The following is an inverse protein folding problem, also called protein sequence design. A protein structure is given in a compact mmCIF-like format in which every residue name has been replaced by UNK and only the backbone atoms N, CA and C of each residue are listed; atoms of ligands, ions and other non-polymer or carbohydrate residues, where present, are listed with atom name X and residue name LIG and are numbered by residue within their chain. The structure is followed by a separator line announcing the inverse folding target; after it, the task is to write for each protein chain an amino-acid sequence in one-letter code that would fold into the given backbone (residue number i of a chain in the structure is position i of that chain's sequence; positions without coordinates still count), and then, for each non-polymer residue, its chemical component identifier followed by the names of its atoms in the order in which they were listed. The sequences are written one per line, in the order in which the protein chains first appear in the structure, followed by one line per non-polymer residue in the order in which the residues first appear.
data_IF_856194261083
#
_entry.id   IF_856194261083
#
_cell.length_a   1.000
_cell.length_b   1.000
_cell.length_c   1.000
_cell.angle_alpha   90.00
_cell.angle_beta   90.00
_cell.angle_gamma   90.00
#
_symmetry.space_group_name_H-M   'P 1'
#
loop_
_entity.id
_entity.type
_entity.pdbx_description
1 polymer ?
#
# COMPACT_ATOMS: atom_id res chain seq x y z
N UNK A 1 -48.95 -11.88 -48.03
CA UNK A 1 -48.92 -10.21 -47.63
C UNK A 1 -49.13 -10.23 -46.38
N UNK A 2 -48.68 -8.99 -45.86
CA UNK A 2 -48.58 -8.32 -44.42
C UNK A 2 -49.53 -8.09 -43.78
N UNK A 3 -49.42 -8.06 -42.08
CA UNK A 3 -48.12 -7.47 -41.26
C UNK A 3 -48.85 -7.05 -40.40
N UNK A 4 -48.51 -8.09 -38.85
CA UNK A 4 -48.82 -7.83 -37.32
C UNK A 4 -49.98 -6.75 -36.68
N UNK A 5 -50.57 -7.31 -35.50
CA UNK A 5 -49.95 -7.53 -33.90
C UNK A 5 -51.20 -8.10 -33.37
N UNK A 6 -50.94 -8.72 -31.91
CA UNK A 6 -51.48 -8.50 -30.67
C UNK A 6 -51.86 -10.02 -30.16
N UNK A 7 -50.99 -9.99 -29.34
CA UNK A 7 -51.83 -10.44 -27.49
C UNK A 7 -52.90 -11.37 -27.51
N UNK A 8 -52.57 -12.68 -26.56
CA UNK A 8 -51.91 -12.83 -25.63
C UNK A 8 -52.44 -14.42 -25.22
N UNK A 9 -51.85 -15.58 -24.54
CA UNK A 9 -51.21 -15.45 -23.01
C UNK A 9 -50.77 -17.01 -22.72
N UNK A 10 -50.28 -17.08 -22.16
CA UNK A 10 -49.61 -18.20 -21.37
C UNK A 10 -48.73 -18.51 -20.67
N UNK A 11 -49.00 -18.07 -19.32
CA UNK A 11 -47.91 -19.23 -17.83
C UNK A 11 -46.86 -19.16 -17.83
N UNK A 12 -46.48 -18.53 -16.89
CA UNK A 12 -45.45 -18.61 -16.05
C UNK A 12 -43.84 -20.07 -16.06
N UNK A 13 -42.96 -19.66 -15.70
CA UNK A 13 -41.93 -19.67 -14.55
C UNK A 13 -41.32 -18.99 -14.12
N UNK A 14 -41.56 -18.89 -12.97
CA UNK A 14 -40.09 -17.56 -12.40
C UNK A 14 -39.24 -18.61 -11.85
N UNK A 15 -38.56 -19.02 -12.30
CA UNK A 15 -37.04 -19.18 -11.37
C UNK A 15 -36.54 -18.42 -10.60
N UNK A 16 -37.28 -18.12 -8.98
CA UNK A 16 -36.85 -17.63 -8.26
C UNK A 16 -35.45 -18.14 -7.59
N UNK A 17 -34.31 -17.56 -8.41
CA UNK A 17 -32.79 -17.84 -7.67
C UNK A 17 -33.29 -17.99 -6.37
N UNK A 18 -33.11 -19.28 -5.43
CA UNK A 18 -32.89 -19.01 -4.25
C UNK A 18 -31.81 -18.28 -3.32
N UNK A 19 -32.49 -16.70 -3.16
CA UNK A 19 -31.67 -16.17 -1.85
C UNK A 19 -32.08 -17.73 -0.45
N UNK A 20 -30.85 -18.32 -0.86
CA UNK A 20 -30.72 -18.77 0.87
C UNK A 20 -30.71 -17.61 1.88
N UNK A 21 -31.71 -17.83 2.79
CA UNK A 21 -31.39 -17.82 4.16
C UNK A 21 -30.54 -18.39 4.81
N UNK A 22 -29.31 -17.28 4.56
CA UNK A 22 -28.16 -18.65 5.77
C UNK A 22 -28.31 -18.66 7.05
N UNK A 23 -28.62 -19.54 7.84
CA UNK A 23 -29.45 -19.04 9.69
C UNK A 23 -28.06 -18.70 10.00
N UNK A 24 -28.42 -18.52 11.30
CA UNK A 24 -27.70 -17.99 12.44
C UNK A 24 -26.61 -18.87 12.50
N UNK A 25 -25.28 -18.34 11.81
CA UNK A 25 -23.97 -19.52 12.36
C UNK A 25 -23.03 -18.75 10.84
N UNK A 26 -23.18 -18.64 9.83
CA UNK A 26 -21.96 -19.11 8.83
C UNK A 26 -21.82 -16.98 8.70
N UNK A 27 -20.19 -16.99 9.04
CA UNK A 27 -19.80 -15.80 8.47
C UNK A 27 -20.10 -15.26 7.33
N UNK A 28 -19.81 -14.04 7.60
CA UNK A 28 -20.48 -13.01 6.62
C UNK A 28 -18.95 -12.33 5.51
N UNK A 29 -18.81 -12.38 4.37
CA UNK A 29 -17.89 -11.76 3.51
C UNK A 29 -17.17 -10.09 4.23
N UNK A 30 -18.33 -9.54 4.90
CA UNK A 30 -17.82 -8.03 5.76
C UNK A 30 -16.83 -8.69 6.96
N UNK A 31 -17.52 -9.61 8.13
CA UNK A 31 -16.60 -9.94 9.28
C UNK A 31 -15.32 -10.95 8.68
N UNK A 32 -15.41 -11.57 7.49
CA UNK A 32 -14.11 -12.07 7.38
C UNK A 32 -12.52 -10.98 6.96
N UNK A 33 -13.11 -10.17 5.85
CA UNK A 33 -12.46 -8.78 5.71
C UNK A 33 -11.96 -8.08 6.70
N UNK A 34 -12.95 -8.04 7.75
CA UNK A 34 -12.53 -7.39 9.05
C UNK A 34 -11.67 -8.01 9.86
N UNK A 35 -12.18 -9.31 9.98
CA UNK A 35 -10.84 -10.05 10.85
C UNK A 35 -9.60 -10.42 10.39
N UNK A 36 -9.33 -9.98 9.01
CA UNK A 36 -8.19 -10.01 8.40
C UNK A 36 -7.42 -9.20 8.11
N UNK A 37 -8.14 -7.50 8.39
CA UNK A 37 -7.21 -6.20 8.78
C UNK A 37 -6.96 -6.27 10.11
N UNK A 38 -7.99 -7.17 11.01
CA UNK A 38 -7.47 -6.50 12.19
C UNK A 38 -6.18 -7.57 12.57
N UNK A 39 -5.84 -8.69 11.91
CA UNK A 39 -4.68 -9.36 11.54
C UNK A 39 -3.75 -8.85 10.74
N UNK A 40 -3.84 -8.35 10.02
CA UNK A 40 -3.13 -7.33 9.17
C UNK A 40 -2.21 -6.53 10.03
N UNK A 41 -3.46 -5.79 11.44
CA UNK A 41 -2.92 -4.57 11.57
C UNK A 41 -1.62 -4.52 13.07
N UNK A 42 -1.65 -6.45 13.57
CA UNK A 42 -0.95 -7.04 14.27
C UNK A 42 0.33 -7.59 13.73
N UNK A 43 0.31 -7.62 12.54
CA UNK A 43 1.47 -8.90 11.68
C UNK A 43 2.56 -8.22 12.02
N UNK A 44 3.31 -9.32 12.45
CA UNK A 44 5.03 -8.61 12.50
C UNK A 44 5.69 -8.95 11.36
N UNK A 45 5.63 -10.59 11.41
CA UNK A 45 6.25 -11.01 9.86
C UNK A 45 5.35 -12.07 9.03
N UNK A 46 5.76 -12.57 8.13
CA UNK A 46 5.36 -13.35 6.51
C UNK A 46 6.23 -13.85 5.92
N UNK A 47 7.14 -14.96 5.67
CA UNK A 47 7.53 -15.60 4.92
C UNK A 47 6.41 -16.44 4.07
N UNK A 48 6.59 -16.36 3.13
CA UNK A 48 5.89 -17.68 1.65
C UNK A 48 6.98 -18.35 0.73
N UNK A 49 6.04 -19.00 0.03
CA UNK A 49 6.36 -18.75 -1.63
C UNK A 49 4.95 -18.54 -2.09
N UNK A 50 5.47 -17.85 -3.09
CA UNK A 50 3.71 -17.47 -3.75
C UNK A 50 4.14 -17.45 -5.19
N UNK A 51 3.00 -18.10 -6.06
CA UNK A 51 3.05 -18.40 -7.51
C UNK A 51 2.20 -16.74 -7.98
N UNK A 52 2.70 -15.88 -9.06
CA UNK A 52 1.78 -15.08 -9.23
C UNK A 52 1.58 -15.55 -11.16
N UNK A 53 0.38 -15.50 -11.78
CA UNK A 53 0.21 -15.69 -12.81
C UNK A 53 -0.69 -14.44 -13.65
N UNK A 54 -0.75 -14.07 -14.43
CA UNK A 54 -0.64 -12.57 -15.34
C UNK A 54 -1.21 -13.30 -16.67
N UNK A 55 -2.13 -13.29 -16.86
CA UNK A 55 -3.11 -13.47 -18.60
C UNK A 55 -3.83 -12.61 -19.28
N UNK A 56 -3.25 -12.33 -20.17
CA UNK A 56 -3.80 -11.27 -21.02
C UNK A 56 -3.96 -12.12 -22.35
N UNK A 57 -4.85 -12.00 -23.69
CA UNK A 57 -5.45 -12.91 -24.68
C UNK A 57 -4.19 -13.37 -25.28
N UNK A 58 -3.05 -12.43 -25.61
CA UNK A 58 -2.03 -12.89 -26.51
C UNK A 58 -0.88 -13.81 -25.63
N UNK A 59 -0.84 -13.44 -24.47
CA UNK A 59 0.07 -13.77 -23.76
C UNK A 59 -0.22 -14.12 -21.95
N UNK A 60 0.99 -15.30 -21.39
CA UNK A 60 0.51 -15.77 -19.98
C UNK A 60 2.19 -15.37 -19.37
N UNK A 61 2.35 -15.01 -18.54
CA UNK A 61 3.22 -14.85 -17.26
C UNK A 61 2.76 -15.34 -16.15
N UNK A 62 4.08 -16.25 -16.10
CA UNK A 62 4.02 -17.10 -14.33
C UNK A 62 5.44 -16.55 -13.93
N UNK A 63 5.12 -16.78 -12.52
CA UNK A 63 6.48 -16.22 -11.51
C UNK A 63 6.10 -17.09 -10.21
N UNK A 64 7.26 -17.69 -9.78
CA UNK A 64 7.05 -18.23 -8.20
C UNK A 64 8.47 -17.63 -7.99
N UNK A 65 8.07 -16.74 -6.50
CA UNK A 65 8.66 -15.75 -5.60
C UNK A 65 8.68 -16.31 -4.47
N UNK A 66 9.85 -16.37 -3.88
CA UNK A 66 10.24 -16.18 -2.20
C UNK A 66 9.83 -15.36 -2.02
N UNK A 67 8.88 -14.73 -0.69
CA UNK A 67 8.94 -13.55 -0.02
C UNK A 67 8.92 -13.73 1.47
N UNK A 68 9.53 -12.79 1.96
CA UNK A 68 10.14 -12.50 3.31
C UNK A 68 9.60 -10.93 3.48
N UNK A 69 8.86 -10.55 4.49
CA UNK A 69 8.03 -9.24 4.92
C UNK A 69 8.35 -8.49 6.93
N UNK A 70 8.65 -7.77 6.95
CA UNK A 70 8.26 -7.35 8.08
C UNK A 70 7.69 -6.00 8.38
N UNK A 71 6.25 -5.85 8.42
CA UNK A 71 5.70 -4.56 7.93
C UNK A 71 6.18 -3.09 8.95
N UNK A 72 5.96 -2.17 8.49
CA UNK A 72 5.19 -1.69 7.48
C UNK A 72 6.27 -1.69 6.33
N UNK A 73 7.43 -1.52 6.70
CA UNK A 73 8.14 -0.65 5.00
C UNK A 73 9.42 -2.15 4.84
N UNK A 74 9.01 -3.52 5.92
CA UNK A 74 10.48 -4.14 5.31
C UNK A 74 10.33 -5.59 4.28
N UNK A 75 10.76 -5.48 2.86
CA UNK A 75 9.87 -6.64 2.19
C UNK A 75 11.71 -7.26 1.02
N UNK A 76 11.77 -8.68 1.40
CA UNK A 76 12.83 -9.40 0.01
C UNK A 76 11.72 -10.52 -0.80
N UNK A 77 11.78 -9.98 -2.24
CA UNK A 77 11.23 -10.91 -2.89
C UNK A 77 12.30 -11.31 -3.71
N UNK A 78 12.61 -12.66 -4.22
CA UNK A 78 13.37 -13.23 -4.51
C UNK A 78 12.30 -14.34 -5.72
N UNK A 79 13.19 -14.04 -6.79
CA UNK A 79 12.56 -14.80 -8.03
C UNK A 79 13.16 -16.31 -8.08
N UNK A 80 12.28 -17.35 -8.52
CA UNK A 80 12.98 -19.05 -8.28
C UNK A 80 12.33 -18.83 -9.51
N UNK A 81 11.55 -18.79 -10.07
CA UNK A 81 10.94 -19.55 -11.12
C UNK A 81 10.19 -17.83 -12.17
N UNK A 82 10.62 -18.15 -13.17
CA UNK A 82 9.93 -16.98 -14.29
C UNK A 82 9.10 -17.31 -15.60
N UNK A 83 8.32 -16.91 -16.39
CA UNK A 83 8.32 -16.64 -17.63
C UNK A 83 8.18 -15.18 -18.32
N UNK A 84 8.43 -14.49 -17.53
CA UNK A 84 8.47 -13.08 -17.92
C UNK A 84 9.96 -12.60 -17.72
N UNK A 85 10.27 -12.01 -19.14
CA UNK A 85 11.74 -11.66 -19.64
C UNK A 85 11.99 -10.70 -18.85
N UNK A 86 11.12 -9.66 -18.47
CA UNK A 86 11.60 -8.09 -17.59
C UNK A 86 11.77 -8.38 -16.48
N UNK A 87 11.18 -9.67 -15.47
CA UNK A 87 11.77 -10.43 -14.63
C UNK A 87 11.98 -11.77 -14.71
N UNK A 88 13.52 -11.86 -15.17
CA UNK A 88 13.94 -13.21 -14.76
C UNK A 88 14.00 -14.04 -13.64
N UNK A 89 14.49 -14.95 -13.82
CA UNK A 89 14.65 -16.00 -12.45
C UNK A 89 16.38 -15.68 -11.71
N UNK A 90 16.49 -15.25 -10.40
CA UNK A 90 17.47 -14.58 -9.79
C UNK A 90 17.44 -13.34 -9.61
N UNK A 91 16.12 -12.51 -10.08
CA UNK A 91 15.89 -11.12 -9.77
C UNK A 91 15.56 -10.97 -8.40
N UNK A 92 16.02 -9.91 -7.75
CA UNK A 92 15.95 -9.92 -6.39
C UNK A 92 15.52 -8.21 -6.15
N UNK A 93 14.67 -8.15 -5.34
CA UNK A 93 14.05 -7.06 -4.71
C UNK A 93 14.15 -6.82 -3.04
N UNK A 94 15.26 -5.80 -2.42
CA UNK A 94 15.26 -6.25 -1.12
C UNK A 94 14.54 -4.31 -0.96
N UNK A 95 13.73 -4.10 -0.05
CA UNK A 95 13.19 -2.62 0.69
C UNK A 95 13.08 -2.42 1.84
N UNK A 96 13.76 -1.67 2.56
CA UNK A 96 13.72 -0.99 3.95
C UNK A 96 13.42 0.25 3.74
N UNK A 97 12.80 1.24 5.29
CA UNK A 97 12.97 1.79 5.21
C UNK A 97 13.47 3.11 4.66
N UNK A 98 14.88 3.26 4.24
CA UNK A 98 15.79 3.60 3.56
C UNK A 98 15.88 3.82 1.95
N UNK A 99 16.07 2.46 1.66
CA UNK A 99 16.18 1.77 0.51
C UNK A 99 15.67 0.90 -0.16
N UNK A 100 15.16 0.95 -1.55
CA UNK A 100 14.90 -0.25 -2.33
C UNK A 100 16.13 -0.53 -3.11
N UNK A 101 16.42 -1.92 -2.94
CA UNK A 101 17.51 -2.56 -4.22
C UNK A 101 16.97 -3.36 -5.07
N UNK A 102 17.02 -3.36 -6.63
CA UNK A 102 16.29 -4.19 -7.40
C UNK A 102 17.47 -4.74 -8.12
N UNK A 103 17.76 -6.21 -8.21
CA UNK A 103 18.46 -6.59 -9.07
C UNK A 103 18.33 -7.33 -9.63
N UNK A 104 18.62 -6.87 -11.68
CA UNK A 104 18.21 -7.85 -12.55
C UNK A 104 19.69 -8.74 -13.08
N UNK A 105 19.54 -10.26 -12.91
CA UNK A 105 20.29 -10.77 -13.44
C UNK A 105 20.18 -11.13 -15.15
N UNK A 106 20.07 -10.69 -15.97
CA UNK A 106 19.84 -10.11 -17.45
C UNK A 106 20.52 -9.37 -17.59
N UNK A 107 20.59 -8.55 -16.80
CA UNK A 107 21.75 -7.11 -17.65
C UNK A 107 22.74 -7.14 -16.47
N UNK A 108 22.85 -7.59 -15.66
CA UNK A 108 23.82 -7.53 -14.73
C UNK A 108 23.60 -5.90 -13.44
N UNK A 109 22.72 -5.44 -13.49
CA UNK A 109 22.33 -4.13 -13.08
C UNK A 109 21.50 -4.04 -11.58
N UNK A 110 22.39 -3.33 -10.81
CA UNK A 110 21.04 -2.91 -9.66
C UNK A 110 20.68 -1.56 -9.49
N UNK A 111 19.54 -1.23 -9.75
CA UNK A 111 18.63 -0.01 -9.08
C UNK A 111 18.93 -0.03 -8.13
N UNK A 112 19.26 1.22 -6.95
CA UNK A 112 18.92 1.28 -6.05
C UNK A 112 18.54 2.72 -5.77
N UNK A 113 17.55 2.24 -5.32
CA UNK A 113 16.68 3.88 -4.95
C UNK A 113 16.16 4.40 -3.26
N UNK A 114 16.64 5.83 -3.10
CA UNK A 114 16.67 6.60 -2.04
C UNK A 114 15.40 6.69 -1.63
N UNK A 115 14.98 6.12 -0.60
CA UNK A 115 13.50 6.73 0.30
C UNK A 115 13.78 7.67 1.80
N UNK A 116 14.11 8.42 1.49
CA UNK A 116 14.66 9.76 2.54
C UNK A 116 13.51 10.53 3.26
N UNK A 117 12.65 10.72 2.28
CA UNK A 117 10.94 11.14 2.79
C UNK A 117 9.44 9.95 2.76
N UNK A 118 10.05 8.77 2.46
CA UNK A 118 8.84 7.56 2.06
C UNK A 118 8.18 7.35 3.60
N UNK A 119 6.57 7.26 3.89
CA UNK A 119 5.99 7.68 4.61
C UNK A 119 5.26 5.80 4.22
N UNK A 120 5.16 5.06 4.92
CA UNK A 120 5.51 3.65 4.99
C UNK A 120 3.65 3.47 5.27
N UNK A 121 3.39 2.97 4.30
CA UNK A 121 2.32 2.73 4.07
C UNK A 121 1.72 1.35 3.93
N UNK A 122 0.43 0.98 4.75
CA UNK A 122 0.06 -0.55 4.62
C UNK A 122 -0.51 -0.89 3.63
N UNK A 123 -0.10 -0.75 2.75
CA UNK A 123 -0.88 -1.09 1.40
C UNK A 123 -1.87 -2.38 1.01
N UNK A 124 -1.94 -3.34 1.96
CA UNK A 124 -2.67 -4.50 2.06
C UNK A 124 -3.62 -4.29 2.65
N UNK A 125 -3.30 -3.63 4.19
CA UNK A 125 -4.38 -3.42 5.25
C UNK A 125 -5.64 -2.16 4.34
N UNK A 126 -5.16 -1.05 3.76
CA UNK A 126 -5.33 -0.15 3.05
C UNK A 126 -6.55 -0.92 1.94
N UNK A 127 -6.27 -1.54 1.09
CA UNK A 127 -6.50 -2.76 -0.34
C UNK A 127 -7.50 -3.34 0.59
N UNK A 128 -7.85 -4.23 1.89
CA UNK A 128 -8.96 -4.76 2.40
C UNK A 128 -9.62 -3.56 3.09
N UNK A 129 -9.43 -2.47 3.54
CA UNK A 129 -10.49 -1.76 4.13
C UNK A 129 -11.11 -0.94 2.63
N UNK A 130 -10.62 -1.05 1.72
CA UNK A 130 -11.12 -0.83 0.09
C UNK A 130 -11.91 -1.65 -0.05
N UNK A 131 -11.81 -3.54 0.46
CA UNK A 131 -13.46 -3.56 -0.02
C UNK A 131 -14.29 -3.87 0.89
N UNK A 132 -14.63 -3.08 2.17
CA UNK A 132 -15.68 -3.03 2.70
C UNK A 132 -16.47 -2.09 2.14
N UNK A 133 -15.72 -1.35 1.03
CA UNK A 133 -16.44 0.26 0.20
C UNK A 133 -17.78 -0.62 -0.41
N UNK A 134 -17.52 -1.86 -1.25
CA UNK A 134 -18.21 -2.87 -1.45
C UNK A 134 -19.30 -4.24 -1.06
N UNK A 135 -19.91 -4.30 -1.90
CA UNK A 135 -20.88 -5.37 -1.47
C UNK A 135 -19.73 -6.54 -2.02
N UNK A 136 -19.20 -7.52 -0.65
CA UNK A 136 -19.03 -8.92 -0.46
C UNK A 136 -20.16 -10.03 -0.19
N UNK A 137 -19.98 -10.84 -1.15
CA UNK A 137 -20.42 -12.00 -0.90
C UNK A 137 -19.54 -13.09 -0.54
N UNK A 138 -20.33 -14.06 0.03
CA UNK A 138 -19.45 -14.99 0.54
C UNK A 138 -20.11 -16.51 -0.25
N UNK A 139 -18.73 -17.12 -0.64
CA UNK A 139 -19.01 -18.52 -1.59
C UNK A 139 -18.93 -19.65 -1.11
N UNK A 140 -18.48 -19.72 0.42
CA UNK A 140 -18.18 -20.91 1.16
C UNK A 140 -16.61 -21.10 1.74
N UNK A 141 -16.24 -22.50 1.69
CA UNK A 141 -14.86 -22.85 1.69
C UNK A 141 -14.14 -23.39 0.39
N UNK A 142 -12.78 -23.32 0.39
CA UNK A 142 -12.22 -23.94 -0.80
C UNK A 142 -11.01 -24.15 -0.03
N UNK A 143 -10.21 -24.93 -0.15
CA UNK A 143 -8.58 -25.35 0.06
C UNK A 143 -7.60 -24.85 -1.08
N UNK A 144 -6.93 -24.09 -0.08
CA UNK A 144 -5.63 -23.69 -0.65
C UNK A 144 -4.32 -23.87 0.11
N UNK A 145 -3.50 -24.74 -0.85
CA UNK A 145 -2.33 -25.13 -0.29
C UNK A 145 -2.26 -25.95 0.80
N UNK A 146 -3.40 -26.89 0.87
CA UNK A 146 -3.77 -28.02 1.95
C UNK A 146 -4.54 -27.23 2.92
N UNK A 147 -4.72 -25.81 2.96
CA UNK A 147 -5.62 -24.89 4.39
C UNK A 147 -7.09 -24.59 3.51
N UNK A 148 -8.17 -24.73 4.73
CA UNK A 148 -9.08 -24.49 4.48
C UNK A 148 -8.97 -22.76 4.43
N UNK A 149 -9.77 -22.48 2.99
CA UNK A 149 -10.17 -20.78 3.14
C UNK A 149 -11.58 -20.13 2.96
N UNK A 150 -11.65 -19.35 3.38
CA UNK A 150 -13.58 -18.91 2.60
C UNK A 150 -12.62 -17.90 1.65
N UNK A 151 -13.99 -18.50 0.64
CA UNK A 151 -14.15 -17.41 -0.44
C UNK A 151 -14.63 -15.55 -0.19
N UNK A 152 -14.48 -15.20 -0.25
CA UNK A 152 -15.01 -13.92 -0.58
C UNK A 152 -14.92 -13.35 -1.85
N UNK A 153 -15.88 -12.74 -2.54
CA UNK A 153 -16.00 -11.84 -4.03
C UNK A 153 -16.98 -10.64 -3.51
N UNK A 154 -16.20 -10.27 -4.24
CA UNK A 154 -16.52 -8.38 -4.69
C UNK A 154 -16.46 -8.26 -6.46
N UNK A 155 -17.49 -7.21 -6.64
CA UNK A 155 -17.46 -6.58 -8.11
C UNK A 155 -17.40 -5.02 -8.21
N UNK A 156 -16.28 -4.73 -7.79
CA UNK A 156 -16.66 -3.08 -7.64
C UNK A 156 -17.24 -2.30 -8.90
N UNK A 157 -17.39 -1.01 -8.90
CA UNK A 157 -17.94 -0.94 -9.98
C UNK A 157 -17.36 0.09 -11.13
N UNK A 158 -17.42 -0.20 -12.18
CA UNK A 158 -16.28 0.18 -13.24
C UNK A 158 -16.59 1.73 -13.17
N UNK A 159 -17.00 2.69 -13.11
CA UNK A 159 -16.86 4.25 -12.68
C UNK A 159 -16.11 4.59 -11.81
N UNK A 160 -15.33 3.61 -11.23
CA UNK A 160 -14.24 3.72 -9.96
C UNK A 160 -13.00 2.96 -10.05
N UNK A 161 -13.27 2.71 -11.50
CA UNK A 161 -11.92 1.92 -12.44
C UNK A 161 -11.06 2.58 -13.16
N UNK A 162 -9.96 3.99 -12.79
CA UNK A 162 -9.18 4.83 -13.72
C UNK A 162 -8.70 4.00 -14.66
N UNK A 163 -7.96 4.88 -15.28
CA UNK A 163 -7.49 4.13 -16.99
C UNK A 163 -6.33 2.98 -16.61
N UNK A 164 -6.48 2.49 -14.81
CA UNK A 164 -5.44 1.16 -14.33
C UNK A 164 -6.33 0.67 -13.60
N UNK A 165 -6.15 -1.02 -13.65
CA UNK A 165 -6.63 -1.38 -12.29
C UNK A 165 -5.60 -2.08 -11.26
N UNK A 166 -5.36 -1.04 -10.12
CA UNK A 166 -4.78 -1.23 -9.21
C UNK A 166 -4.65 -2.65 -8.18
N UNK A 167 -4.08 -3.95 -8.80
CA UNK A 167 -4.24 -5.30 -7.53
C UNK A 167 -2.79 -4.82 -6.50
N UNK A 168 -2.92 -4.49 -5.20
CA UNK A 168 -2.27 -4.84 -3.80
C UNK A 168 -2.68 -6.00 -3.95
N UNK A 169 -1.73 -7.43 -3.55
CA UNK A 169 -1.58 -8.53 -3.27
C UNK A 169 -0.09 -8.51 -2.14
N UNK A 170 -0.50 -8.34 -0.97
CA UNK A 170 0.05 -7.99 0.09
C UNK A 170 0.69 -6.33 -0.27
N UNK A 171 1.81 -6.16 -0.28
CA UNK A 171 2.63 -4.50 -0.71
C UNK A 171 2.80 -4.31 -2.27
N UNK A 172 2.82 -5.38 -2.94
CA UNK A 172 2.70 -5.61 -4.37
C UNK A 172 1.54 -5.11 -5.17
N UNK A 173 2.08 -3.79 -5.36
CA UNK A 173 0.81 -3.40 -6.46
C UNK A 173 1.08 -3.81 -7.59
N UNK A 174 0.69 -4.86 -8.73
CA UNK A 174 0.26 -5.20 -10.11
C UNK A 174 -0.55 -4.07 -10.85
N UNK A 175 -0.26 -3.23 -11.53
CA UNK A 175 -0.86 -2.39 -12.44
C UNK A 175 -1.53 -2.73 -13.72
N UNK A 176 -2.81 -3.16 -13.87
CA UNK A 176 -3.44 -3.39 -15.34
C UNK A 176 -3.74 -2.78 -16.01
N UNK A 177 -2.84 -2.10 -17.21
CA UNK A 177 -3.08 -0.81 -18.40
C UNK A 177 -4.59 -1.06 -18.65
N UNK A 178 -5.69 0.04 -18.13
CA UNK A 178 -6.87 -0.01 -19.01
C UNK A 178 -7.17 0.50 -20.16
N UNK A 179 -5.93 0.96 -20.58
CA UNK A 179 -5.74 2.11 -21.17
C UNK A 179 -6.71 1.46 -23.33
N UNK A 180 -6.64 0.34 -23.19
CA UNK A 180 -7.42 -0.73 -24.27
C UNK A 180 -8.75 -0.49 -24.53
N UNK A 181 -10.14 -0.52 -23.21
CA UNK A 181 -11.35 -0.69 -23.76
C UNK A 181 -12.06 0.61 -24.07
N UNK A 182 -12.62 0.43 -24.66
CA UNK A 182 -13.36 1.27 -26.07
C UNK A 182 -14.56 2.03 -25.28
N UNK A 183 -15.02 1.17 -24.19
CA UNK A 183 -16.51 0.95 -24.10
C UNK A 183 -16.51 0.49 -22.43
N UNK A 184 -16.84 1.53 -21.23
CA UNK A 184 -16.35 0.93 -20.20
C UNK A 184 -17.90 0.54 -19.43
N UNK A 185 -18.83 0.81 -20.20
CA UNK A 185 -20.40 -0.20 -19.94
C UNK A 185 -20.12 -1.24 -20.13
N UNK A 186 -19.48 -2.12 -20.95
CA UNK A 186 -18.80 -3.80 -21.44
C UNK A 186 -18.25 -4.19 -20.09
N UNK A 187 -17.63 -3.19 -19.77
CA UNK A 187 -16.45 -4.07 -18.35
C UNK A 187 -17.38 -4.77 -17.26
N UNK A 188 -16.93 -5.94 -17.01
CA UNK A 188 -17.40 -6.48 -15.95
C UNK A 188 -15.85 -6.94 -15.10
N UNK A 189 -15.96 -6.40 -13.78
CA UNK A 189 -14.41 -6.89 -13.16
C UNK A 189 -14.87 -7.33 -12.01
N UNK A 190 -14.24 -8.34 -11.35
CA UNK A 190 -14.13 -9.52 -10.55
C UNK A 190 -13.24 -9.70 -9.84
N UNK A 191 -13.61 -9.58 -8.52
CA UNK A 191 -12.60 -9.63 -7.11
C UNK A 191 -12.83 -10.92 -6.57
N UNK A 192 -12.09 -11.83 -5.71
CA UNK A 192 -12.42 -13.15 -5.40
C UNK A 192 -10.91 -13.25 -4.27
N UNK A 193 -10.83 -13.36 -3.39
CA UNK A 193 -10.16 -13.19 -2.00
C UNK A 193 -10.22 -14.63 -1.24
N UNK A 194 -9.42 -15.21 -1.45
CA UNK A 194 -9.28 -16.43 -0.06
C UNK A 194 -8.45 -16.06 1.24
N UNK A 195 -9.67 -16.22 2.24
CA UNK A 195 -9.06 -15.43 3.70
C UNK A 195 -9.01 -17.19 4.35
N UNK A 196 -7.76 -17.23 4.73
CA UNK A 196 -7.14 -18.45 5.37
C UNK A 196 -8.04 -18.72 6.62
N UNK A 197 -8.77 -19.93 7.50
CA UNK A 197 -9.54 -19.80 8.20
C UNK A 197 -8.84 -19.70 9.57
N UNK A 198 -7.72 -19.65 9.80
CA UNK A 198 -6.83 -20.61 10.97
C UNK A 198 -6.06 -18.69 11.32
N UNK A 199 -5.32 -18.07 9.93
CA UNK A 199 -4.55 -16.93 10.42
C UNK A 199 -5.69 -16.08 10.24
N UNK A 200 -6.39 -15.88 9.76
CA UNK A 200 -7.63 -15.10 8.86
C UNK A 200 -6.86 -13.78 8.04
N UNK A 201 -5.71 -14.63 7.55
CA UNK A 201 -4.70 -13.49 6.40
C UNK A 201 -5.61 -14.25 4.87
N UNK A 202 -5.30 -13.16 3.41
CA UNK A 202 -5.57 -13.55 2.24
C UNK A 202 -4.57 -14.23 1.48
N UNK A 203 -4.71 -15.68 1.54
CA UNK A 203 -3.54 -16.92 1.09
C UNK A 203 -4.11 -16.49 -0.75
N UNK A 204 -4.96 -16.63 -0.78
CA UNK A 204 -4.84 -16.30 -2.79
C UNK A 204 -5.89 -15.20 -2.88
N UNK A 205 -6.22 -14.95 -4.43
CA UNK A 205 -6.07 -13.83 -4.76
C UNK A 205 -6.35 -14.00 -6.29
N UNK A 206 -7.93 -14.00 -6.94
CA UNK A 206 -8.36 -13.53 -8.04
C UNK A 206 -8.78 -12.54 -8.51
N UNK A 207 -8.35 -11.77 -9.72
CA UNK A 207 -8.95 -10.75 -10.68
C UNK A 207 -8.98 -10.90 -11.63
N UNK A 208 -10.27 -10.78 -12.37
CA UNK A 208 -10.56 -10.82 -13.37
C UNK A 208 -11.71 -9.03 -14.12
N UNK A 209 -10.97 -9.33 -15.54
CA UNK A 209 -11.71 -8.38 -16.19
C UNK A 209 -12.47 -8.70 -17.69
N UNK A 210 -13.61 -8.73 -17.43
CA UNK A 210 -13.96 -9.57 -19.06
C UNK A 210 -14.62 -8.37 -19.43
N UNK A 211 -14.39 -8.54 -21.15
CA UNK A 211 -15.36 -7.42 -22.58
C UNK A 211 -16.05 -8.00 -22.98
N UNK A 212 -17.25 -8.01 -23.18
CA UNK A 212 -18.56 -8.11 -24.05
C UNK A 212 -18.26 -10.01 -23.37
N UNK A 213 -17.85 -10.45 -22.56
CA UNK A 213 -18.26 -11.80 -21.96
C UNK A 213 -16.56 -12.60 -22.09
N UNK A 214 -15.66 -11.91 -22.43
CA UNK A 214 -14.18 -12.72 -22.44
C UNK A 214 -13.39 -12.40 -21.83
N UNK A 215 -12.26 -12.80 -21.55
CA UNK A 215 -11.74 -12.17 -20.27
C UNK A 215 -10.35 -11.73 -20.90
N UNK A 216 -10.50 -10.31 -20.94
CA UNK A 216 -9.14 -9.56 -21.09
C UNK A 216 -7.90 -9.69 -20.45
N UNK A 217 -8.25 -9.69 -18.52
CA UNK A 217 -7.05 -9.98 -18.05
C UNK A 217 -7.58 -10.64 -17.23
N UNK A 218 -6.33 -11.60 -16.48
CA UNK A 218 -6.44 -12.36 -15.08
C UNK A 218 -5.39 -12.42 -14.72
N UNK A 219 -5.41 -12.13 -13.28
CA UNK A 219 -4.33 -12.08 -12.26
C UNK A 219 -4.73 -12.55 -11.10
N UNK A 220 -3.76 -14.11 -11.09
CA UNK A 220 -4.12 -14.78 -9.65
C UNK A 220 -2.73 -15.08 -9.21
N UNK A 221 -2.79 -14.38 -7.70
CA UNK A 221 -1.83 -15.12 -7.05
C UNK A 221 -2.29 -15.80 -5.79
N UNK A 222 -1.46 -16.49 -5.75
CA UNK A 222 -1.67 -18.08 -4.56
C UNK A 222 -0.40 -18.31 -3.32
N UNK A 223 -0.21 -17.91 -2.38
CA UNK A 223 0.54 -18.21 -1.49
C UNK A 223 0.70 -19.57 -0.96
N UNK A 224 1.81 -20.21 -0.83
CA UNK A 224 2.47 -21.53 -0.62
C UNK A 224 3.04 -21.30 0.55
N UNK A 225 3.23 -22.54 1.46
CA UNK A 225 4.58 -22.51 2.76
C UNK A 225 4.15 -21.15 3.64
N UNK A 226 2.86 -20.95 4.04
CA UNK A 226 2.77 -19.70 4.64
C UNK A 226 3.17 -19.56 5.89
N UNK A 227 3.96 -18.74 6.30
CA UNK A 227 4.18 -18.53 8.50
C UNK A 227 4.14 -17.21 8.13
N UNK A 228 3.39 -17.50 9.30
CA UNK A 228 3.15 -15.43 9.72
C UNK A 228 3.58 -15.72 11.29
N UNK A 229 4.54 -14.42 11.62
CA UNK A 229 5.16 -14.61 13.13
C UNK A 229 5.32 -15.36 13.76
N UNK A 230 6.01 -15.78 13.29
CA UNK A 230 7.27 -16.81 13.46
C UNK A 230 8.72 -16.65 13.34
N UNK A 231 8.58 -15.30 13.04
CA UNK A 231 10.03 -14.32 12.89
C UNK A 231 11.04 -14.09 11.55
N UNK A 232 11.28 -13.59 11.29
CA UNK A 232 12.32 -13.33 10.02
C UNK A 232 13.88 -12.51 10.68
N UNK A 233 14.83 -13.12 10.10
CA UNK A 233 15.93 -12.75 10.71
C UNK A 233 16.55 -11.48 9.63
N UNK A 234 17.22 -10.07 10.86
CA UNK A 234 17.29 -9.00 10.13
C UNK A 234 17.77 -8.66 8.65
N UNK A 235 18.84 -9.83 8.98
CA UNK A 235 19.34 -9.21 8.00
C UNK A 235 19.15 -9.30 6.20
N UNK A 236 17.68 -10.10 6.43
CA UNK A 236 17.32 -10.76 5.35
C UNK A 236 16.50 -9.07 4.63
N UNK A 237 16.79 -8.26 5.23
CA UNK A 237 16.14 -6.87 4.45
C UNK A 237 17.42 -6.19 4.28
N UNK A 238 18.70 -6.52 4.35
CA UNK A 238 19.71 -5.75 3.97
C UNK A 238 20.34 -7.07 2.37
N UNK A 239 20.74 -5.73 1.70
CA UNK A 239 21.52 -6.17 0.45
C UNK A 239 22.58 -6.37 0.01
N UNK A 240 23.81 -7.17 -0.29
CA UNK A 240 24.62 -6.68 -1.04
C UNK A 240 24.76 -6.93 -1.89
N UNK A 241 25.04 -6.51 -3.19
CA UNK A 241 25.22 -7.00 -4.43
C UNK A 241 26.01 -7.42 -4.97
N UNK A 242 26.36 -8.67 -6.17
CA UNK A 242 27.55 -9.23 -6.61
C UNK A 242 28.40 -8.46 -6.81
N UNK A 243 29.56 -9.08 -6.60
CA UNK A 243 30.58 -8.10 -7.21
C UNK A 243 30.95 -7.99 -8.67
N UNK A 244 31.10 -6.60 -8.71
CA UNK A 244 31.48 -6.50 -10.69
C UNK A 244 30.17 -5.92 -11.04
N UNK A 245 28.64 -5.87 -10.25
CA UNK A 245 27.79 -5.54 -10.52
C UNK A 245 27.67 -3.87 -10.87
N UNK A 246 26.59 -3.16 -11.78
CA UNK A 246 26.76 -1.57 -11.80
C UNK A 246 25.81 -1.66 -10.85
N UNK A 247 26.04 -0.72 -10.38
CA UNK A 247 24.73 0.02 -9.46
C UNK A 247 24.70 1.53 -9.74
N UNK A 248 23.14 1.56 -9.87
CA UNK A 248 22.14 2.67 -10.76
C UNK A 248 21.69 3.15 -9.44
N UNK A 249 22.28 4.17 -8.71
CA UNK A 249 21.34 4.81 -7.92
C UNK A 249 20.49 6.18 -8.26
N UNK A 250 19.00 5.77 -7.78
CA UNK A 250 17.97 6.52 -8.21
C UNK A 250 17.57 7.41 -7.12
N UNK A 251 16.88 8.97 -7.00
CA UNK A 251 16.64 9.57 -6.11
C UNK A 251 18.03 10.36 -5.51
N UNK A 252 17.10 11.05 -4.82
CA UNK A 252 18.69 12.30 -3.65
C UNK A 252 18.69 10.93 -2.58
N UNK A 253 20.09 10.48 -2.40
CA UNK A 253 20.51 9.98 -1.44
C UNK A 253 20.60 10.72 -0.28
N UNK A 254 20.13 10.84 0.78
CA UNK A 254 19.88 11.47 2.54
C UNK A 254 21.46 11.64 2.78
N UNK A 255 21.70 12.82 3.18
CA UNK A 255 22.52 13.48 3.83
C UNK A 255 23.52 12.13 5.22
N UNK A 256 21.85 11.93 5.61
CA UNK A 256 21.94 10.89 6.64
C UNK A 256 20.94 10.46 7.15
N UNK A 257 20.48 9.32 8.29
CA UNK A 257 19.45 9.03 8.50
C UNK A 257 20.48 8.49 10.59
N UNK A 258 19.42 9.26 11.14
CA UNK A 258 20.06 9.70 12.32
C UNK A 258 18.82 9.31 13.15
N UNK A 259 19.20 8.48 14.74
CA UNK A 259 18.38 7.76 15.95
C UNK A 259 17.52 9.20 16.78
N UNK A 260 18.96 10.14 16.80
CA UNK A 260 19.09 11.45 17.78
C UNK A 260 18.74 12.30 17.15
N UNK A 261 18.09 13.87 17.71
CA UNK A 261 18.18 15.03 17.42
C UNK A 261 19.38 15.69 16.96
N UNK A 262 19.83 15.50 18.80
CA UNK A 262 21.33 16.37 18.69
C UNK A 262 22.46 15.65 17.46
N UNK A 263 22.58 14.31 17.08
CA UNK A 263 23.14 13.76 16.27
C UNK A 263 22.57 14.57 14.55
N UNK A 264 21.86 14.84 14.38
CA UNK A 264 21.45 14.94 13.42
C UNK A 264 21.36 17.21 13.11
N UNK A 265 21.17 17.62 14.44
CA UNK A 265 21.35 18.94 14.42
C UNK A 265 22.46 19.51 14.23
N UNK A 266 23.46 18.65 13.93
CA UNK A 266 25.14 18.78 14.15
C UNK A 266 25.26 19.03 12.38
N UNK A 267 24.48 18.71 11.68
CA UNK A 267 24.80 18.31 10.14
C UNK A 267 23.60 19.70 9.77
N UNK A 268 22.50 20.65 10.85
CA UNK A 268 21.55 21.61 10.36
C UNK A 268 21.99 23.04 10.05
N UNK A 269 21.64 24.33 9.85
CA UNK A 269 21.79 25.49 10.41
C UNK A 269 20.56 25.88 11.66
N UNK A 270 19.87 24.94 12.01
CA UNK A 270 18.75 25.41 12.79
C UNK A 270 18.92 24.24 13.91
N UNK A 271 18.19 24.52 14.75
CA UNK A 271 17.77 23.50 16.28
C UNK A 271 16.37 22.67 15.14
N UNK A 272 16.37 21.41 16.25
CA UNK A 272 15.14 20.61 15.86
C UNK A 272 13.93 20.81 17.04
N UNK A 273 12.55 20.65 16.82
CA UNK A 273 12.14 20.80 17.55
C UNK A 273 11.70 19.64 18.62
N UNK A 274 11.37 19.72 19.17
CA UNK A 274 10.74 18.86 20.32
C UNK A 274 9.58 18.68 21.07
N UNK A 275 8.62 18.12 19.70
CA UNK A 275 7.04 17.74 19.76
C UNK A 275 6.87 17.03 21.36
N UNK A 276 5.88 17.41 21.72
CA UNK A 276 4.90 16.78 22.88
C UNK A 276 3.95 15.46 21.92
N UNK A 277 4.53 14.73 21.42
CA UNK A 277 3.88 13.14 21.13
C UNK A 277 3.46 12.45 21.21
N UNK A 278 1.83 11.62 21.23
CA UNK A 278 1.43 10.88 21.95
C UNK A 278 2.32 9.40 22.84
N UNK A 279 2.38 9.40 24.45
CA UNK A 279 2.86 8.25 24.54
C UNK A 279 3.01 7.14 23.66
N UNK A 280 1.96 6.53 23.06
CA UNK A 280 2.48 5.48 22.11
C UNK A 280 3.88 5.44 21.09
N UNK A 281 3.86 6.91 20.49
CA UNK A 281 4.87 7.48 19.48
C UNK A 281 6.45 7.45 20.61
N UNK A 282 6.52 6.76 19.10
CA UNK A 282 8.63 7.10 19.68
C UNK A 282 9.13 7.73 18.68
N UNK A 283 10.09 8.33 18.79
CA UNK A 283 11.55 8.64 17.76
C UNK A 283 12.07 7.82 17.09
N UNK A 284 11.49 7.64 15.68
CA UNK A 284 12.40 6.52 14.95
C UNK A 284 13.48 6.86 14.03
N UNK A 285 13.26 7.52 13.74
CA UNK A 285 14.72 8.37 13.22
C UNK A 285 14.39 9.80 12.63
N UNK A 286 15.39 10.49 12.24
CA UNK A 286 15.88 11.66 11.47
C UNK A 286 16.10 12.10 10.22
N UNK A 287 15.78 11.84 9.43
CA UNK A 287 16.59 12.26 7.78
C UNK A 287 16.75 13.60 7.19
N UNK A 288 17.69 13.58 6.78
CA UNK A 288 18.34 15.13 6.59
C UNK A 288 18.33 15.28 5.16
N UNK A 289 18.20 15.64 4.43
CA UNK A 289 18.13 16.16 2.66
C UNK A 289 18.68 17.56 2.06
N UNK A 290 19.69 17.44 1.56
CA UNK A 290 19.53 18.61 0.92
C UNK A 290 19.17 18.91 -0.17
N UNK A 291 18.55 20.16 -0.52
CA UNK A 291 17.84 20.27 -1.54
C UNK A 291 18.50 21.73 -1.83
N UNK A 292 19.34 22.32 -1.94
CA UNK A 292 20.24 22.76 -2.28
C UNK A 292 20.12 23.55 -3.90
N UNK A 293 20.31 22.43 -4.40
CA UNK A 293 19.85 22.58 -6.10
C UNK A 293 18.18 22.86 -6.68
N UNK A 294 17.43 22.20 -5.50
CA UNK A 294 16.25 22.25 -6.50
C UNK A 294 15.26 23.45 -5.56
N UNK A 295 15.44 24.16 -4.30
CA UNK A 295 14.42 24.61 -3.44
C UNK A 295 15.14 25.48 -2.04
N UNK A 296 16.67 25.45 -2.39
CA UNK A 296 17.84 26.51 -1.80
C UNK A 296 17.92 26.71 -0.27
N UNK A 297 17.71 25.19 0.13
CA UNK A 297 18.42 24.73 1.50
C UNK A 297 18.22 23.12 1.63
N UNK A 298 18.03 22.79 3.08
CA UNK A 298 17.88 21.74 3.91
C UNK A 298 16.10 21.59 4.20
N UNK A 299 16.02 19.85 3.97
CA UNK A 299 14.69 19.08 5.24
C UNK A 299 15.28 18.49 5.99
N UNK A 300 14.70 18.42 7.29
CA UNK A 300 15.08 17.77 7.93
C UNK A 300 13.44 16.83 8.45
N UNK A 301 13.00 15.80 8.36
CA UNK A 301 12.33 15.40 9.02
C UNK A 301 12.38 14.41 9.82
N UNK A 302 11.56 14.24 11.43
CA UNK A 302 11.54 13.66 11.93
C UNK A 302 10.21 12.74 12.43
N UNK A 303 10.67 11.61 12.06
CA UNK A 303 9.76 10.50 12.32
C UNK A 303 9.48 9.42 13.17
N UNK A 304 8.34 9.67 13.58
CA UNK A 304 7.60 9.16 15.05
C UNK A 304 6.73 7.68 14.53
N UNK A 305 6.69 6.72 15.37
CA UNK A 305 6.31 5.66 14.93
C UNK A 305 5.51 4.79 16.30
N UNK A 306 4.67 4.50 15.92
CA UNK A 306 4.17 3.29 17.42
C UNK A 306 4.24 2.40 16.88
N UNK A 307 5.21 1.57 17.96
CA UNK A 307 5.97 0.37 17.58
C UNK A 307 5.17 -0.78 18.27
N UNK A 308 3.76 -0.62 18.20
CA UNK A 308 2.83 -1.81 18.64
C UNK A 308 1.83 -2.05 17.24
N UNK A 309 1.69 -1.10 16.53
CA UNK A 309 0.73 -0.88 15.54
C UNK A 309 1.33 -0.58 14.06
N UNK A 310 1.08 -1.50 13.18
CA UNK A 310 1.80 -1.72 11.65
C UNK A 310 1.52 0.00 11.02
N UNK A 311 2.19 0.13 10.82
CA UNK A 311 2.16 1.69 9.44
C UNK A 311 1.40 2.70 10.59
N UNK A 312 1.61 3.15 11.58
CA UNK A 312 0.62 4.36 12.62
C UNK A 312 2.23 4.98 12.87
N UNK A 313 2.11 6.16 11.65
CA UNK A 313 3.39 6.78 11.88
C UNK A 313 2.53 7.91 11.54
N UNK A 314 3.50 9.26 12.14
CA UNK A 314 3.43 11.12 12.55
C UNK A 314 4.57 10.88 11.89
N UNK A 315 5.20 12.38 11.32
CA UNK A 315 6.16 13.33 11.00
C UNK A 315 6.14 14.92 11.28
N UNK A 316 7.59 15.30 11.75
CA UNK A 316 7.42 16.74 11.55
C UNK A 316 8.64 17.33 10.96
N UNK A 317 8.33 17.70 9.51
CA UNK A 317 9.29 18.20 8.81
C UNK A 317 9.48 19.77 8.77
N UNK A 318 10.82 19.91 9.13
CA UNK A 318 11.25 21.32 9.17
C UNK A 318 12.69 21.81 7.80
N UNK A 319 12.26 22.41 7.43
CA UNK A 319 12.55 23.40 6.09
C UNK A 319 13.06 24.94 6.15
N UNK A 320 14.21 25.22 5.19
CA UNK A 320 14.79 26.10 4.91
C UNK A 320 13.62 27.60 3.74
N UNK A 321 12.78 26.28 3.04
CA UNK A 321 11.95 26.88 2.16
C UNK A 321 10.42 26.12 2.32
N UNK A 322 9.57 27.31 2.04
CA UNK A 322 8.12 26.96 1.86
C UNK A 322 7.69 26.37 1.23
N UNK A 323 7.32 24.56 1.46
CA UNK A 323 6.35 23.44 0.84
C UNK A 323 5.04 23.85 0.31
N UNK A 324 4.54 24.63 0.95
CA UNK A 324 2.89 24.12 0.94
C UNK A 324 2.11 26.16 0.46
N UNK A 325 1.15 26.30 -0.27
CA UNK A 325 0.47 26.70 -0.77
C UNK A 325 -1.01 27.71 -0.02
N UNK A 326 -0.80 28.79 1.07
CA UNK A 326 -1.43 29.32 1.18
C UNK A 326 -3.00 29.69 0.82
N UNK A 327 -2.87 29.87 -0.38
CA UNK A 327 -4.07 29.77 -1.28
C UNK A 327 -4.34 28.80 -1.73
N UNK A 328 -3.82 27.29 -1.80
CA UNK A 328 -4.39 26.40 -2.56
C UNK A 328 -6.12 26.11 -1.95
N UNK A 329 -6.74 25.85 -2.79
CA UNK A 329 -7.96 25.46 -2.21
C UNK A 329 -8.35 24.50 -1.53
N UNK A 330 -7.04 23.50 -1.22
CA UNK A 330 -7.30 22.21 -0.97
C UNK A 330 -6.35 22.62 0.62
N UNK A 331 -6.29 23.62 1.37
CA UNK A 331 -5.98 24.39 2.64
C UNK A 331 -7.30 25.04 3.53
N UNK A 332 -7.24 24.78 4.62
CA UNK A 332 -7.66 25.43 5.51
C UNK A 332 -6.62 26.49 6.24
N UNK A 333 -6.97 27.61 6.10
CA UNK A 333 -6.23 28.85 7.31
C UNK A 333 -7.25 28.40 9.00
N UNK A 334 -6.31 28.13 9.24
CA UNK A 334 -6.47 27.99 10.99
C UNK A 334 -5.52 29.08 11.97
N UNK A 335 -5.98 29.11 13.18
CA UNK A 335 -5.01 29.60 14.34
C UNK A 335 -4.70 28.51 15.43
N UNK A 336 -3.63 28.48 15.45
CA UNK A 336 -2.79 27.72 16.50
C UNK A 336 -1.90 28.10 17.37
N UNK A 337 -1.95 28.77 18.78
CA UNK A 337 -1.53 29.71 19.99
C UNK A 337 -0.93 31.25 19.31
N UNK A 338 -2.09 31.54 18.22
CA UNK A 338 -1.69 32.55 18.27
C UNK A 338 -1.16 33.25 16.91
N UNK A 339 -0.54 31.72 16.06
CA UNK A 339 0.26 31.69 14.91
C UNK A 339 -0.79 30.93 13.67
N UNK A 340 -1.30 32.32 12.59
CA UNK A 340 -1.52 31.37 11.33
C UNK A 340 -1.10 30.41 11.16
N UNK A 341 -1.78 29.45 10.71
CA UNK A 341 -1.45 27.70 10.19
C UNK A 341 -2.25 27.57 9.43
N UNK A 342 -1.83 26.56 8.27
CA UNK A 342 -3.11 26.29 7.73
C UNK A 342 -3.21 24.27 7.68
N UNK A 343 -4.27 24.15 7.75
CA UNK A 343 -4.22 22.46 8.04
C UNK A 343 -4.84 21.96 6.28
N UNK A 344 -4.39 21.00 6.12
CA UNK A 344 -4.85 19.70 4.93
C UNK A 344 -5.48 18.52 5.47
N UNK A 345 -6.90 18.27 5.48
CA UNK A 345 -7.55 17.10 5.54
C UNK A 345 -7.18 16.23 4.22
N UNK A 346 -7.39 14.64 4.61
CA UNK A 346 -7.24 13.59 3.61
C UNK A 346 -6.54 12.77 3.88
N UNK A 347 -6.16 11.35 2.87
CA UNK A 347 -5.43 9.91 3.81
C UNK A 347 -3.97 10.60 4.69
N UNK A 348 -3.83 12.05 4.52
CA UNK A 348 -2.86 12.12 5.33
C UNK A 348 -3.10 13.63 5.63
N UNK A 349 -3.45 13.84 7.13
CA UNK A 349 -3.60 15.16 7.69
C UNK A 349 -2.37 15.80 7.53
N UNK A 350 -2.51 16.99 7.45
CA UNK A 350 -1.20 17.74 7.61
C UNK A 350 -1.58 19.20 8.30
N UNK A 351 -0.88 19.67 9.30
CA UNK A 351 -0.89 21.16 9.87
C UNK A 351 0.70 21.96 9.33
N UNK A 352 0.55 23.25 8.57
CA UNK A 352 1.77 23.82 7.78
C UNK A 352 1.77 25.11 9.01
N UNK A 353 2.78 25.13 8.60
CA UNK A 353 3.14 26.86 9.44
C UNK A 353 4.24 27.47 8.69
N UNK A 354 4.66 28.45 8.98
CA UNK A 354 6.40 29.71 8.79
C UNK A 354 6.54 30.17 9.89
N UNK A 355 7.72 30.09 10.68
CA UNK A 355 8.23 30.89 11.56
C UNK A 355 9.59 31.12 11.24
N UNK A 356 9.67 32.43 11.39
CA UNK A 356 10.99 33.16 10.76
C UNK A 356 11.10 32.64 9.08
N UNK A 357 12.20 31.97 8.89
CA UNK A 357 12.58 31.57 7.62
C UNK A 357 12.66 30.16 7.66
N UNK A 358 11.97 29.44 8.78
CA UNK A 358 11.85 28.12 8.50
C UNK A 358 9.82 28.12 8.57
N UNK A 359 9.83 26.76 7.36
CA UNK A 359 8.82 26.01 7.01
C UNK A 359 8.71 24.38 7.79
N UNK A 360 7.46 24.85 8.65
CA UNK A 360 7.07 23.43 9.66
C UNK A 360 6.21 22.38 8.79
N UNK A 361 5.62 21.47 8.93
CA UNK A 361 4.75 20.72 8.38
C UNK A 361 4.58 19.51 9.51
N UNK A 362 3.69 19.47 10.43
CA UNK A 362 2.71 17.90 11.15
C UNK A 362 2.12 17.25 10.82
N UNK A 363 2.20 15.77 10.15
CA UNK A 363 1.54 14.81 9.24
C UNK A 363 1.31 13.60 10.05
N UNK A 364 0.30 13.41 9.62
CA UNK A 364 -0.21 11.99 10.46
C UNK A 364 -1.08 10.89 9.05
N UNK A 365 -1.10 9.71 9.40
CA UNK A 365 -1.36 8.63 8.30
C UNK A 365 -3.02 8.53 9.03
N UNK A 366 -3.42 9.04 10.48
CA UNK A 366 -4.50 9.16 11.40
C UNK A 366 -5.26 9.55 11.92
N UNK A 367 -6.23 9.46 11.75
CA UNK A 367 -7.52 10.74 11.80
C UNK A 367 -7.89 10.95 14.12
N UNK A 368 -6.94 10.13 14.00
CA UNK A 368 -6.89 10.02 15.66
C UNK A 368 -5.65 10.95 16.45
N UNK A 369 -5.04 11.18 15.48
CA UNK A 369 -3.66 12.11 16.16
C UNK A 369 -3.93 13.44 16.75
N UNK A 370 -3.41 13.88 17.87
CA UNK A 370 -3.89 14.84 18.27
C UNK A 370 -2.89 16.53 17.30
N UNK A 371 -3.00 16.73 16.03
CA UNK A 371 -2.10 17.30 15.28
C UNK A 371 -2.33 18.76 15.88
N UNK A 372 -2.99 19.48 16.32
CA UNK A 372 -3.24 20.65 16.16
C UNK A 372 -2.58 21.02 17.94
N UNK A 373 -2.42 19.83 19.25
CA UNK A 373 -1.91 19.86 20.05
C UNK A 373 -0.73 20.06 19.72
N UNK A 374 -0.08 18.43 18.95
CA UNK A 374 1.67 18.35 17.98
C UNK A 374 1.91 20.25 17.68
N UNK A 375 1.20 20.49 16.99
CA UNK A 375 1.92 21.69 16.10
C UNK A 375 2.10 22.64 17.19
N UNK A 376 1.05 23.19 18.59
CA UNK A 376 1.15 24.03 19.64
C UNK A 376 2.42 23.70 20.47
N UNK A 377 2.87 22.48 20.53
CA UNK A 377 3.51 22.10 21.72
C UNK A 377 5.43 22.47 20.68
N UNK A 378 4.99 22.74 19.37
CA UNK A 378 6.02 22.67 18.84
C UNK A 378 6.47 24.92 18.91
N UNK A 379 5.27 25.32 18.19
CA UNK A 379 4.99 26.42 18.03
C UNK A 379 6.25 27.38 16.96
N UNK A 380 6.70 28.21 17.45
CA UNK A 380 7.40 29.27 17.13
C UNK A 380 8.80 29.06 17.62
N UNK A 381 9.79 27.55 17.65
CA UNK A 381 10.53 27.02 17.87
C UNK A 381 11.88 27.94 17.29
#
# INVERSE_FOLDING_TARGET
MNRRRLLATGAAVALAGCLGDSGDGAPTGTDLVRDAIETRRHMRSLEAKRTVTAGAPEETVERVERIARRPPAEQRIEVLESTDSDVPVGSVTVTNRATTWAYNPSTEVVDKQYHPNKVDTDQTRLVLENLLEYRLGYEGTETVDGREAHVVETKPPVDDIGPKVELVVGDTTYVMPVNIIRDLEKLDVSRTVWIDDEYRYPIKERNTMNEDGETRHELTVTYEDLSIDEGVAPETFTYDPPKGVTVVPDGREPEGVFERRRAAEAHLPYELPEPDVPDAYALDRITIIDREDEYGGTTAMLWYNDPNVVARELYVAVREFQRFSSTSPDVEEIEVDGNTAYRRDGRIQSIFWTCDDLSYEVSSLTDDTPLLEITASIGCS
#
